data_IF_134710266937
#
_entry.id   IF_134710266937
#
_cell.length_a   1.000
_cell.length_b   1.000
_cell.length_c   1.000
_cell.angle_alpha   90.00
_cell.angle_beta   90.00
_cell.angle_gamma   90.00
#
_symmetry.space_group_name_H-M   'P 1'
#
loop_
_entity.id
_entity.type
_entity.pdbx_description
1 polymer ?
#
# COMPACT_ATOMS: atom_id res chain seq x y z
N UNK A 1 22.17 87.55 8.15
CA UNK A 1 22.47 86.40 7.21
C UNK A 1 21.78 86.42 5.80
N UNK A 2 22.40 85.73 4.76
CA UNK A 2 22.04 86.21 3.37
C UNK A 2 20.49 85.09 3.40
N UNK A 3 19.57 85.73 3.25
CA UNK A 3 17.85 85.13 2.63
C UNK A 3 17.66 84.82 1.33
N UNK A 4 17.59 83.25 1.82
CA UNK A 4 17.00 82.39 0.89
C UNK A 4 16.23 82.49 -0.29
N UNK A 5 16.52 83.08 -1.42
CA UNK A 5 15.55 83.56 -2.54
C UNK A 5 15.56 82.28 -3.74
N UNK A 6 14.05 82.54 -4.23
CA UNK A 6 14.02 81.19 -5.62
C UNK A 6 14.86 81.96 -6.64
N UNK A 7 15.30 81.12 -7.56
CA UNK A 7 16.31 81.45 -8.86
C UNK A 7 15.28 82.51 -9.69
N UNK A 8 16.31 83.60 -10.15
CA UNK A 8 15.44 84.85 -10.84
C UNK A 8 14.43 84.51 -11.86
N UNK A 9 14.51 83.09 -12.44
CA UNK A 9 14.11 82.15 -13.64
C UNK A 9 12.80 81.55 -12.98
N UNK A 10 12.71 81.18 -11.58
CA UNK A 10 11.95 80.32 -11.05
C UNK A 10 12.03 79.02 -11.24
N UNK A 11 11.39 77.88 -10.86
CA UNK A 11 11.19 76.56 -10.64
C UNK A 11 10.73 76.03 -11.60
N UNK A 12 11.42 75.21 -12.15
CA UNK A 12 10.66 73.85 -13.02
C UNK A 12 8.91 73.86 -12.96
N UNK A 13 8.43 73.73 -14.09
CA UNK A 13 7.03 73.09 -13.78
C UNK A 13 7.34 71.65 -13.73
N UNK A 14 6.71 71.31 -12.18
CA UNK A 14 6.26 70.06 -11.58
C UNK A 14 4.91 69.56 -12.07
N UNK A 15 5.02 68.33 -12.78
CA UNK A 15 3.82 67.55 -13.02
C UNK A 15 3.28 67.21 -11.76
N UNK A 16 2.03 67.79 -11.80
CA UNK A 16 0.69 67.53 -10.64
C UNK A 16 -0.47 66.68 -10.89
N UNK A 17 -0.15 66.22 -12.02
CA UNK A 17 -1.61 66.22 -12.58
C UNK A 17 -1.18 64.14 -13.13
N UNK A 18 -2.52 63.91 -12.76
CA UNK A 18 -2.17 62.06 -12.90
C UNK A 18 -1.47 61.65 -14.69
N UNK A 19 -0.60 61.29 -15.00
CA UNK A 19 -0.46 60.67 -16.17
C UNK A 19 -0.41 59.65 -16.23
N UNK A 20 -1.80 59.03 -16.68
CA UNK A 20 -1.46 57.19 -16.86
C UNK A 20 -2.36 57.26 -18.55
N UNK A 21 -1.64 56.98 -19.13
CA UNK A 21 -2.26 56.70 -20.33
C UNK A 21 -2.86 55.34 -20.33
N UNK A 22 -4.06 55.44 -21.46
CA UNK A 22 -4.93 54.15 -21.53
C UNK A 22 -4.87 53.16 -22.70
N UNK A 23 -3.64 52.50 -22.27
CA UNK A 23 -2.91 51.47 -23.45
C UNK A 23 -3.83 50.47 -23.00
N UNK A 24 -4.06 49.70 -24.14
CA UNK A 24 -4.48 48.29 -24.69
C UNK A 24 -5.38 48.37 -25.53
N UNK A 25 -5.94 46.80 -26.73
CA UNK A 25 -6.55 46.92 -27.52
C UNK A 25 -8.18 47.52 -26.83
N UNK A 26 -9.24 47.84 -27.58
CA UNK A 26 -10.71 47.75 -27.15
C UNK A 26 -11.18 46.17 -27.13
N UNK A 27 -11.78 46.35 -26.03
CA UNK A 27 -12.49 45.29 -25.40
C UNK A 27 -13.07 44.24 -26.55
N UNK A 28 -13.97 45.25 -27.38
CA UNK A 28 -15.13 44.33 -28.09
C UNK A 28 -13.83 43.57 -29.54
N UNK A 29 -12.32 43.67 -29.48
CA UNK A 29 -11.50 42.84 -30.08
C UNK A 29 -11.06 41.89 -29.50
N UNK A 30 -11.28 42.03 -28.34
CA UNK A 30 -10.68 40.86 -27.39
C UNK A 30 -11.80 39.64 -27.24
N UNK A 31 -12.29 39.89 -27.19
CA UNK A 31 -13.77 39.42 -27.34
C UNK A 31 -13.57 38.27 -28.62
N UNK A 32 -14.04 39.57 -29.51
CA UNK A 32 -13.40 38.51 -30.96
C UNK A 32 -12.13 37.55 -31.01
N UNK A 33 -11.65 38.18 -30.54
CA UNK A 33 -9.96 36.95 -30.59
C UNK A 33 -10.20 35.74 -29.78
N UNK A 34 -11.17 35.57 -28.97
CA UNK A 34 -11.14 34.88 -27.76
C UNK A 34 -12.46 33.80 -28.04
N UNK A 35 -13.43 34.53 -28.89
CA UNK A 35 -14.05 33.95 -29.73
C UNK A 35 -14.12 32.91 -31.04
N UNK A 36 -13.31 33.91 -31.73
CA UNK A 36 -12.33 33.20 -32.66
C UNK A 36 -11.68 31.47 -31.70
N UNK A 37 -10.95 31.90 -31.30
CA UNK A 37 -9.98 31.06 -30.63
C UNK A 37 -10.51 29.57 -29.61
N UNK A 38 -11.89 29.66 -29.06
CA UNK A 38 -12.81 28.77 -28.96
C UNK A 38 -13.28 28.20 -30.08
N UNK A 39 -14.10 28.75 -31.02
CA UNK A 39 -14.71 28.36 -32.08
C UNK A 39 -13.59 27.12 -32.94
N UNK A 40 -12.45 27.62 -33.28
CA UNK A 40 -11.39 27.03 -33.63
C UNK A 40 -11.10 25.42 -32.43
N UNK A 41 -11.00 25.99 -30.82
CA UNK A 41 -11.01 24.89 -30.76
C UNK A 41 -11.79 23.49 -30.30
N UNK A 42 -13.11 24.62 -30.33
CA UNK A 42 -14.09 23.29 -30.33
C UNK A 42 -14.43 22.60 -31.52
N UNK A 43 -13.91 23.14 -33.09
CA UNK A 43 -13.49 22.43 -34.48
C UNK A 43 -12.54 20.93 -34.01
N UNK A 44 -11.46 21.53 -33.31
CA UNK A 44 -10.51 20.77 -33.55
C UNK A 44 -10.80 19.60 -32.74
N UNK A 45 -11.71 19.99 -31.28
CA UNK A 45 -11.81 18.71 -30.30
C UNK A 45 -12.82 17.78 -31.20
N UNK A 46 -13.95 18.85 -31.96
CA UNK A 46 -14.77 17.17 -32.82
C UNK A 46 -14.46 16.51 -33.09
N UNK A 47 -12.92 17.07 -34.35
CA UNK A 47 -12.59 15.86 -35.47
C UNK A 47 -11.62 14.50 -34.27
N UNK A 48 -11.10 14.90 -32.52
CA UNK A 48 -10.59 14.49 -32.08
C UNK A 48 -11.70 13.12 -31.47
N UNK A 49 -12.71 13.77 -31.54
CA UNK A 49 -13.58 12.87 -30.73
C UNK A 49 -14.52 11.89 -31.66
N UNK A 50 -14.52 11.89 -32.83
CA UNK A 50 -14.48 11.31 -34.00
C UNK A 50 -13.64 10.13 -33.94
N UNK A 51 -11.87 10.31 -34.05
CA UNK A 51 -11.06 9.11 -33.94
C UNK A 51 -11.35 8.47 -32.83
N UNK A 52 -11.29 9.34 -31.54
CA UNK A 52 -11.64 8.40 -30.49
C UNK A 52 -12.68 7.07 -30.36
N UNK A 53 -13.99 7.52 -31.16
CA UNK A 53 -14.64 7.01 -31.13
C UNK A 53 -14.57 5.59 -32.62
N UNK A 54 -13.46 5.52 -33.29
CA UNK A 54 -12.85 4.94 -33.87
C UNK A 54 -12.44 3.75 -33.24
N UNK A 55 -11.44 4.49 -32.38
CA UNK A 55 -10.53 3.60 -31.96
C UNK A 55 -11.41 2.73 -30.57
N UNK A 56 -12.21 3.28 -30.10
CA UNK A 56 -13.35 2.91 -29.08
C UNK A 56 -13.97 1.59 -30.12
N UNK A 57 -14.33 1.58 -31.13
CA UNK A 57 -14.74 0.73 -31.99
C UNK A 57 -14.37 -0.11 -32.65
N UNK A 58 -12.63 -0.14 -33.04
CA UNK A 58 -12.00 -1.17 -33.03
C UNK A 58 -11.64 -2.40 -31.60
N UNK A 59 -11.28 -1.25 -30.31
CA UNK A 59 -11.13 -1.55 -29.16
C UNK A 59 -12.23 -3.23 -29.05
N UNK A 60 -13.22 -2.31 -28.92
CA UNK A 60 -14.78 -3.34 -28.64
C UNK A 60 -14.51 -4.64 -29.64
N UNK A 61 -14.38 -4.50 -30.84
CA UNK A 61 -14.37 -5.27 -32.21
C UNK A 61 -13.11 -6.58 -31.41
N UNK A 62 -12.49 -5.76 -30.90
CA UNK A 62 -11.29 -7.15 -30.39
C UNK A 62 -11.71 -7.89 -29.21
N UNK A 63 -12.28 -6.92 -28.21
CA UNK A 63 -12.90 -7.64 -27.08
C UNK A 63 -13.61 -8.51 -27.78
N UNK A 64 -14.76 -8.61 -28.58
CA UNK A 64 -16.00 -9.60 -29.04
C UNK A 64 -15.38 -10.45 -29.26
N UNK A 65 -14.36 -10.44 -30.09
CA UNK A 65 -13.56 -12.08 -30.69
C UNK A 65 -13.07 -12.50 -29.64
N UNK A 66 -12.33 -12.22 -28.78
CA UNK A 66 -11.61 -12.51 -27.78
C UNK A 66 -12.65 -13.12 -26.58
N UNK A 67 -13.70 -12.58 -26.35
CA UNK A 67 -14.66 -13.05 -25.02
C UNK A 67 -14.76 -14.29 -25.43
N UNK A 68 -15.46 -14.78 -26.30
CA UNK A 68 -15.83 -16.42 -26.89
C UNK A 68 -14.60 -17.47 -26.14
N UNK A 69 -13.26 -17.30 -26.39
CA UNK A 69 -12.07 -17.61 -25.92
C UNK A 69 -11.96 -17.99 -24.37
N UNK A 70 -12.02 -16.76 -24.25
CA UNK A 70 -11.68 -16.04 -22.68
C UNK A 70 -12.80 -16.53 -21.48
N UNK A 71 -14.09 -16.66 -22.32
CA UNK A 71 -15.36 -17.31 -21.27
C UNK A 71 -15.80 -18.86 -21.48
N UNK A 72 -14.61 -19.54 -22.59
CA UNK A 72 -14.56 -20.46 -22.31
C UNK A 72 -13.55 -21.44 -21.79
N UNK A 73 -12.26 -20.32 -21.66
CA UNK A 73 -11.31 -20.55 -20.40
C UNK A 73 -11.77 -20.57 -19.10
N UNK A 74 -12.79 -19.69 -18.71
CA UNK A 74 -13.65 -19.60 -17.33
C UNK A 74 -14.19 -20.06 -16.95
N UNK A 75 -15.12 -21.03 -17.98
CA UNK A 75 -15.95 -22.07 -17.48
C UNK A 75 -16.10 -22.67 -17.47
N UNK A 76 -13.85 -23.48 -17.96
CA UNK A 76 -13.00 -24.68 -17.45
C UNK A 76 -12.64 -24.63 -15.80
N UNK A 77 -12.59 -23.69 -15.59
CA UNK A 77 -12.17 -23.19 -14.29
C UNK A 77 -12.86 -23.15 -13.19
N UNK A 78 -13.85 -22.72 -13.32
CA UNK A 78 -15.08 -22.51 -12.70
C UNK A 78 -16.04 -23.96 -12.59
N UNK A 79 -15.77 -25.15 -13.79
CA UNK A 79 -16.20 -26.40 -13.18
C UNK A 79 -15.34 -26.88 -12.29
N UNK A 80 -13.66 -27.07 -13.07
CA UNK A 80 -13.35 -27.94 -11.95
C UNK A 80 -12.80 -27.19 -10.58
N UNK A 81 -13.38 -26.52 -10.15
CA UNK A 81 -13.63 -25.87 -8.33
C UNK A 81 -14.61 -26.34 -8.12
N UNK A 82 -15.43 -26.20 -8.95
CA UNK A 82 -16.94 -27.01 -8.85
C UNK A 82 -17.02 -28.33 -8.24
N UNK A 83 -16.15 -28.68 -9.09
CA UNK A 83 -16.54 -30.14 -8.76
C UNK A 83 -15.31 -30.79 -7.76
N UNK A 84 -13.86 -30.05 -7.34
CA UNK A 84 -13.58 -29.87 -6.38
C UNK A 84 -13.85 -29.89 -5.10
N UNK A 85 -15.24 -28.90 -4.81
CA UNK A 85 -16.08 -28.44 -3.77
C UNK A 85 -16.64 -29.52 -3.10
N UNK A 86 -17.84 -29.62 -4.71
CA UNK A 86 -18.61 -31.07 -4.49
C UNK A 86 -17.87 -32.49 -3.66
N UNK A 87 -16.89 -32.71 -4.48
CA UNK A 87 -16.06 -33.98 -4.15
C UNK A 87 -15.28 -33.66 -2.59
N UNK A 88 -15.04 -32.67 -2.04
CA UNK A 88 -14.90 -32.21 -0.26
C UNK A 88 -15.68 -31.93 0.34
N UNK A 89 -17.14 -31.53 -0.51
CA UNK A 89 -18.31 -31.64 -0.02
C UNK A 89 -18.65 -32.87 0.89
N UNK A 90 -19.26 -33.92 -0.48
CA UNK A 90 -19.16 -35.28 0.29
C UNK A 90 -18.57 -36.27 0.58
N UNK A 91 -16.83 -36.55 0.94
CA UNK A 91 -16.16 -36.75 1.93
C UNK A 91 -16.60 -36.24 3.09
N UNK A 92 -16.85 -34.78 3.52
CA UNK A 92 -16.91 -34.90 4.79
C UNK A 92 -18.41 -34.83 5.27
N UNK A 93 -19.39 -34.77 4.33
CA UNK A 93 -21.36 -34.88 5.05
C UNK A 93 -21.21 -36.31 4.31
N UNK A 94 -20.90 -36.57 3.35
CA UNK A 94 -21.35 -38.04 2.81
C UNK A 94 -22.47 -37.33 1.24
N UNK A 95 -23.07 -36.57 1.46
CA UNK A 95 -24.06 -36.25 0.36
C UNK A 95 -23.65 -34.90 -0.48
N UNK A 96 -23.90 -34.25 -1.52
CA UNK A 96 -23.64 -33.13 -2.17
C UNK A 96 -25.37 -32.49 -1.94
N UNK A 97 -25.46 -30.96 -1.50
CA UNK A 97 -26.64 -30.59 -0.96
C UNK A 97 -26.68 -29.38 -1.69
N UNK A 98 -27.85 -29.28 -2.42
CA UNK A 98 -28.02 -27.74 -3.49
C UNK A 98 -28.88 -27.15 -2.45
N UNK A 99 -28.71 -25.70 -2.25
CA UNK A 99 -29.71 -24.50 -1.51
C UNK A 99 -30.64 -24.34 -2.65
N UNK A 100 -30.71 -24.59 -3.53
CA UNK A 100 -32.20 -24.00 -4.45
C UNK A 100 -32.85 -25.13 -4.78
N UNK A 101 -34.12 -24.82 -4.91
CA UNK A 101 -35.12 -25.76 -5.21
C UNK A 101 -35.10 -25.99 -6.44
N UNK A 102 -34.52 -25.04 -7.65
CA UNK A 102 -34.18 -25.57 -8.99
C UNK A 102 -33.03 -25.88 -9.47
N UNK A 103 -33.10 -26.39 -10.95
CA UNK A 103 -31.99 -27.62 -11.41
C UNK A 103 -31.46 -26.43 -12.28
N UNK A 104 -31.66 -24.84 -12.08
CA UNK A 104 -30.45 -23.79 -12.92
C UNK A 104 -29.35 -23.83 -12.30
N UNK A 105 -28.80 -23.92 -12.97
CA UNK A 105 -27.16 -23.50 -12.55
C UNK A 105 -26.71 -21.67 -12.06
N UNK A 106 -26.79 -22.03 -10.67
CA UNK A 106 -26.39 -20.72 -9.51
C UNK A 106 -24.65 -20.65 -9.88
N UNK A 107 -23.92 -19.31 -10.37
CA UNK A 107 -22.78 -19.13 -10.13
C UNK A 107 -22.79 -19.09 -8.47
N UNK A 108 -21.53 -19.81 -8.26
CA UNK A 108 -20.89 -19.57 -6.65
C UNK A 108 -20.64 -18.24 -6.56
N UNK A 109 -21.19 -17.80 -5.67
CA UNK A 109 -20.64 -16.67 -4.48
C UNK A 109 -19.39 -17.02 -4.08
N UNK A 110 -18.25 -16.73 -4.50
CA UNK A 110 -16.74 -17.24 -4.23
C UNK A 110 -16.36 -16.23 -3.06
N UNK A 111 -17.05 -15.25 -2.82
CA UNK A 111 -16.94 -14.13 -2.27
C UNK A 111 -16.33 -14.18 -0.29
N UNK A 112 -17.72 -15.44 0.42
CA UNK A 112 -17.93 -15.98 1.42
C UNK A 112 -17.03 -16.87 2.18
N UNK A 113 -16.35 -17.56 1.04
CA UNK A 113 -15.05 -18.45 1.94
C UNK A 113 -14.02 -17.86 1.59
N UNK A 114 -13.29 -17.06 1.17
CA UNK A 114 -11.93 -16.26 1.23
C UNK A 114 -11.95 -15.38 1.63
N UNK A 115 -13.10 -14.74 2.59
CA UNK A 115 -13.23 -13.50 3.24
C UNK A 115 -12.86 -14.23 4.93
N UNK A 116 -14.00 -15.32 4.96
CA UNK A 116 -13.53 -16.11 6.09
C UNK A 116 -12.17 -17.05 6.28
N UNK A 117 -11.72 -17.18 5.27
CA UNK A 117 -10.22 -17.86 5.78
C UNK A 117 -9.11 -16.30 6.23
N UNK A 118 -9.69 -15.72 4.90
CA UNK A 118 -8.62 -14.45 5.14
C UNK A 118 -8.44 -13.88 6.87
N UNK A 119 -10.29 -13.83 7.35
CA UNK A 119 -10.38 -13.64 8.74
C UNK A 119 -10.04 -14.48 9.42
N UNK A 120 -9.56 -15.30 8.93
CA UNK A 120 -9.66 -16.95 10.10
C UNK A 120 -7.62 -16.94 10.25
N UNK A 121 -6.77 -16.27 8.99
CA UNK A 121 -6.03 -16.20 8.95
C UNK A 121 -5.44 -14.65 9.29
N UNK A 122 -6.22 -13.93 9.89
CA UNK A 122 -5.93 -12.20 10.22
C UNK A 122 -5.94 -12.41 11.91
N UNK A 123 -7.27 -13.13 12.47
CA UNK A 123 -6.86 -13.97 13.77
C UNK A 123 -6.19 -14.77 14.05
N UNK A 124 -5.36 -15.59 13.50
CA UNK A 124 -4.41 -16.31 14.05
C UNK A 124 -3.29 -15.48 14.06
N UNK A 125 -2.90 -14.58 13.18
CA UNK A 125 -1.19 -13.68 13.07
C UNK A 125 -1.26 -12.88 14.14
N UNK A 126 -2.67 -12.22 14.73
CA UNK A 126 -2.97 -11.24 15.79
C UNK A 126 -2.60 -12.02 17.18
N UNK A 127 -2.86 -13.21 17.55
CA UNK A 127 -2.79 -14.46 18.47
C UNK A 127 -0.97 -14.18 18.64
N UNK A 128 -0.85 -15.05 17.24
CA UNK A 128 0.76 -15.41 17.21
C UNK A 128 1.49 -14.01 17.78
N UNK A 129 1.30 -13.14 17.32
CA UNK A 129 1.73 -11.40 17.91
C UNK A 129 1.89 -11.26 19.37
N UNK A 130 0.67 -11.39 19.51
CA UNK A 130 0.30 -11.07 21.21
C UNK A 130 0.92 -12.37 21.76
N UNK A 131 1.00 -13.30 21.15
CA UNK A 131 1.63 -14.33 22.58
C UNK A 131 3.51 -14.04 22.08
N UNK A 132 3.62 -13.52 21.05
CA UNK A 132 5.50 -13.51 20.91
C UNK A 132 5.79 -11.96 22.18
N UNK A 133 4.65 -10.76 22.33
CA UNK A 133 4.82 -9.84 23.35
C UNK A 133 4.70 -10.33 24.60
N UNK A 134 3.85 -10.87 24.81
CA UNK A 134 3.83 -11.56 26.36
C UNK A 134 4.91 -12.33 26.69
N UNK A 135 5.65 -12.95 25.75
CA UNK A 135 6.51 -13.87 26.30
C UNK A 135 7.98 -13.21 26.17
N UNK A 136 7.99 -11.63 25.80
CA UNK A 136 8.29 -10.97 25.23
C UNK A 136 9.24 -9.93 26.49
N UNK A 137 7.54 -9.78 27.11
CA UNK A 137 7.06 -9.01 28.82
C UNK A 137 7.62 -9.77 29.78
N UNK A 138 7.62 -11.18 29.62
CA UNK A 138 7.74 -11.95 30.70
C UNK A 138 9.26 -12.06 30.70
N UNK A 139 9.81 -12.56 29.49
CA UNK A 139 11.53 -12.19 29.47
C UNK A 139 11.75 -11.11 30.30
N UNK A 140 11.52 -9.67 29.65
CA UNK A 140 11.89 -8.75 30.35
C UNK A 140 11.93 -8.50 31.71
N UNK A 141 10.69 -9.22 32.59
CA UNK A 141 10.63 -9.27 33.83
C UNK A 141 11.50 -10.39 34.32
N UNK A 142 11.64 -11.04 33.61
CA UNK A 142 12.52 -12.49 34.18
C UNK A 142 14.31 -11.53 34.53
N UNK A 143 14.78 -11.08 33.33
CA UNK A 143 15.76 -10.41 33.01
C UNK A 143 15.98 -9.08 33.99
N UNK A 144 14.66 -8.27 34.20
CA UNK A 144 14.99 -7.15 35.42
C UNK A 144 15.21 -7.90 36.91
N UNK A 145 14.52 -9.11 37.21
CA UNK A 145 14.67 -9.68 38.26
C UNK A 145 16.00 -10.55 38.54
N UNK A 146 16.51 -10.94 37.50
CA UNK A 146 18.14 -11.17 37.74
C UNK A 146 19.14 -9.95 37.41
N UNK A 147 18.65 -8.77 36.94
CA UNK A 147 19.78 -7.62 37.53
C UNK A 147 19.54 -7.13 38.93
N UNK A 148 18.23 -7.20 39.78
CA UNK A 148 18.12 -7.33 41.03
C UNK A 148 18.67 -8.07 42.15
N UNK A 149 19.23 -9.24 41.54
CA UNK A 149 19.60 -10.72 42.51
C UNK A 149 21.14 -9.95 42.56
N UNK A 150 21.46 -9.15 41.55
CA UNK A 150 22.91 -9.05 41.29
C UNK A 150 23.09 -8.04 41.80
N UNK A 151 22.40 -7.17 42.55
CA UNK A 151 22.59 -6.23 43.25
C UNK A 151 22.30 -6.14 44.78
N UNK A 152 22.09 -6.96 45.05
CA UNK A 152 22.30 -7.80 46.91
C UNK A 152 23.75 -7.74 47.16
N UNK A 153 23.77 -6.61 48.30
CA UNK A 153 25.14 -6.27 48.82
C UNK A 153 25.18 -7.70 49.62
N UNK A 154 26.21 -8.65 49.47
CA UNK A 154 27.15 -9.85 50.19
C UNK A 154 27.77 -9.47 51.25
N UNK A 155 26.71 -8.96 52.18
CA UNK A 155 27.14 -9.32 54.00
C UNK A 155 27.63 -10.83 54.30
N UNK A 156 29.05 -10.31 53.99
CA UNK A 156 29.64 -11.13 55.03
C UNK A 156 29.74 -12.52 55.67
N UNK A 157 31.03 -13.51 55.98
CA UNK A 157 31.56 -13.56 56.69
C UNK A 157 32.60 -14.99 56.37
N UNK A 158 33.96 -15.01 56.29
CA UNK A 158 34.89 -16.38 56.80
C UNK A 158 35.07 -16.91 56.08
N UNK A 159 36.69 -16.53 54.73
CA UNK A 159 37.52 -17.74 55.47
C UNK A 159 38.62 -17.25 53.97
N UNK A 160 40.08 -15.72 54.26
CA UNK A 160 40.77 -16.34 53.07
C UNK A 160 41.37 -17.67 53.46
N UNK A 161 42.58 -18.33 53.28
CA UNK A 161 43.45 -17.86 52.08
C UNK A 161 43.84 -18.26 51.02
N UNK A 162 44.48 -17.65 50.24
CA UNK A 162 45.46 -18.05 49.00
C UNK A 162 44.69 -17.93 47.46
N UNK A 163 45.13 -17.20 47.50
CA UNK A 163 44.98 -16.95 45.57
C UNK A 163 46.48 -17.87 44.95
N UNK A 164 46.12 -18.37 43.80
CA UNK A 164 47.16 -18.05 42.28
C UNK A 164 45.74 -18.21 40.95
N UNK A 165 45.69 -16.95 40.92
CA UNK A 165 45.12 -16.93 39.06
C UNK A 165 46.37 -17.86 38.77
N UNK A 166 45.56 -18.42 36.87
CA UNK A 166 44.58 -17.89 36.35
C UNK A 166 42.82 -18.57 35.59
N UNK A 167 42.21 -18.19 35.77
CA UNK A 167 40.99 -18.34 35.63
C UNK A 167 41.20 -19.25 34.21
N UNK A 168 39.84 -20.41 34.45
CA UNK A 168 39.18 -21.00 33.15
C UNK A 168 38.02 -21.15 32.89
N UNK A 169 37.76 -20.58 31.83
CA UNK A 169 36.67 -20.87 30.99
C UNK A 169 35.80 -19.71 30.88
N UNK A 170 34.92 -19.49 29.06
CA UNK A 170 34.38 -18.35 28.93
C UNK A 170 32.92 -18.39 29.35
N UNK A 171 32.47 -17.60 29.70
CA UNK A 171 31.07 -17.55 29.45
C UNK A 171 30.71 -16.59 28.72
N UNK A 172 31.51 -16.24 27.46
CA UNK A 172 31.52 -15.61 26.17
C UNK A 172 30.91 -16.44 25.20
N UNK A 173 30.30 -17.92 25.70
CA UNK A 173 29.89 -18.70 24.93
C UNK A 173 28.42 -18.85 24.32
N UNK A 174 27.78 -17.76 24.87
CA UNK A 174 26.73 -18.05 24.49
C UNK A 174 26.13 -16.70 24.32
N UNK A 175 26.93 -15.72 23.99
CA UNK A 175 26.65 -14.61 23.14
C UNK A 175 26.47 -14.59 21.44
N UNK A 176 27.49 -15.75 20.85
CA UNK A 176 27.10 -15.65 19.63
C UNK A 176 26.42 -16.48 18.53
N UNK A 177 25.08 -16.92 19.20
CA UNK A 177 24.39 -17.34 18.69
C UNK A 177 23.10 -16.93 18.16
N UNK A 178 22.54 -15.58 18.72
CA UNK A 178 21.61 -14.87 18.19
C UNK A 178 21.43 -13.62 16.85
N UNK A 179 22.59 -14.04 15.80
CA UNK A 179 21.86 -13.19 15.23
C UNK A 179 22.11 -13.87 13.67
N UNK A 180 21.50 -15.37 13.74
CA UNK A 180 21.11 -16.18 12.56
C UNK A 180 18.99 -16.41 12.56
N UNK A 181 18.83 -16.25 13.62
CA UNK A 181 17.06 -16.68 13.59
C UNK A 181 16.30 -15.42 13.54
N UNK A 182 17.06 -14.22 12.87
CA UNK A 182 15.98 -12.96 12.84
C UNK A 182 15.90 -13.10 11.31
N UNK A 183 17.30 -13.22 10.26
CA UNK A 183 17.11 -13.24 9.18
C UNK A 183 16.90 -14.19 8.09
N UNK A 184 16.41 -15.68 8.43
CA UNK A 184 15.64 -16.45 7.94
C UNK A 184 14.14 -16.38 7.83
N UNK A 185 13.27 -15.40 8.39
CA UNK A 185 12.05 -15.69 8.54
C UNK A 185 11.40 -14.25 7.42
N UNK A 186 12.64 -13.56 7.00
CA UNK A 186 11.92 -12.45 6.05
C UNK A 186 12.27 -12.54 4.75
N UNK A 187 12.43 -13.88 4.14
CA UNK A 187 12.81 -14.14 2.71
C UNK A 187 12.98 -15.62 1.93
N UNK A 188 11.85 -15.88 2.72
CA UNK A 188 11.33 -17.16 1.80
C UNK A 188 9.65 -17.76 1.68
N UNK A 189 9.39 -17.63 0.60
CA UNK A 189 8.71 -18.00 0.08
C UNK A 189 7.69 -17.41 -1.29
N UNK A 190 8.20 -17.56 -2.26
CA UNK A 190 7.00 -17.33 -3.11
C UNK A 190 6.36 -19.17 -3.42
N UNK A 191 5.21 -19.21 -3.08
CA UNK A 191 4.86 -20.27 -3.51
C UNK A 191 4.84 -20.75 -4.87
N UNK A 192 5.33 -22.04 -5.20
CA UNK A 192 5.17 -22.85 -5.97
C UNK A 192 4.17 -23.47 -6.63
N UNK A 193 3.36 -23.12 -7.54
CA UNK A 193 2.08 -23.86 -7.86
C UNK A 193 2.81 -25.34 -8.57
N UNK A 194 2.48 -26.14 -7.77
CA UNK A 194 2.06 -27.32 -8.03
C UNK A 194 0.96 -27.90 -8.59
N UNK A 195 1.30 -27.91 -10.01
CA UNK A 195 -0.28 -28.88 -10.71
C UNK A 195 0.15 -30.47 -9.82
N UNK A 196 -1.10 -30.95 -9.55
CA UNK A 196 -1.65 -32.19 -9.37
C UNK A 196 -2.68 -33.08 -9.98
N UNK A 197 -2.17 -33.50 -11.18
CA UNK A 197 -2.80 -34.75 -11.93
C UNK A 197 -3.20 -35.51 -10.98
N UNK A 198 -4.06 -35.91 -11.14
CA UNK A 198 -4.88 -37.14 -11.00
C UNK A 198 -6.40 -37.54 -10.66
#
# INVERSE_FOLDING_TARGET
>A
MPQDLPPVGGYNAVQYKRNLPARGFRPAYLLLGMGALMTYGFWRVGQGIREQNELAREKMWSRIYLIPMLTAEEDRDLVRRHLADQAREKELLGKTTSAYNSDREVTAQLEIVQDQIAKQRAGGYVEENKAKVEILEENRELWLSLEDLALTPSDNTNSSPDIPSPHPFPIAALVSQTPVLLTASFFHQRPQVHSVSS
#
